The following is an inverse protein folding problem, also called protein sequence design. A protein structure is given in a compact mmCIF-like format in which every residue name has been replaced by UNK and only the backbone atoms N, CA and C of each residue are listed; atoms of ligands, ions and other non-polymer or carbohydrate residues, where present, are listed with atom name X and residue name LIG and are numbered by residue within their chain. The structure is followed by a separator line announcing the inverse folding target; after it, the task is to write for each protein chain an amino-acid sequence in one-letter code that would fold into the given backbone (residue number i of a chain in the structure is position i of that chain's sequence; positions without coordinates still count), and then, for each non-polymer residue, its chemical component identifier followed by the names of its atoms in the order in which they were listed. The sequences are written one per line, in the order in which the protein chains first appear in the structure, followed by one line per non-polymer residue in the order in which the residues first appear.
data_IF_397117633687
#
_entry.id   IF_397117633687
#
_cell.length_a   1.000
_cell.length_b   1.000
_cell.length_c   1.000
_cell.angle_alpha   90.00
_cell.angle_beta   90.00
_cell.angle_gamma   90.00
#
_symmetry.space_group_name_H-M   'P 1'
#
loop_
_entity.id
_entity.type
_entity.pdbx_description
1 polymer ?
#
# COMPACT_ATOMS: atom_id res chain seq x y z
N UNK A 1 7.31 7.68 -7.11
CA UNK A 1 7.31 6.97 -5.96
C UNK A 1 6.90 5.00 -6.74
N UNK A 2 6.00 5.14 -7.12
CA UNK A 2 5.41 3.93 -7.78
C UNK A 2 6.50 2.71 -8.17
N UNK A 3 7.75 2.99 -8.38
CA UNK A 3 8.81 2.25 -8.70
C UNK A 3 9.30 1.82 -7.20
N UNK A 4 9.36 2.21 -6.24
CA UNK A 4 9.49 0.91 -4.96
C UNK A 4 8.53 0.05 -5.27
N UNK A 5 7.16 -0.01 -5.31
CA UNK A 5 6.07 -0.77 -5.13
C UNK A 5 6.36 -1.72 -6.37
N UNK A 6 6.95 -1.08 -7.02
CA UNK A 6 7.09 -2.20 -8.41
C UNK A 6 8.14 -3.11 -8.29
N UNK A 7 9.68 -2.66 -7.74
CA UNK A 7 10.55 -3.03 -7.35
C UNK A 7 10.50 -4.12 -6.65
N UNK A 8 10.00 -4.53 -5.02
CA UNK A 8 9.45 -5.08 -4.16
C UNK A 8 8.62 -6.53 -5.02
N UNK A 9 7.52 -6.03 -5.77
CA UNK A 9 6.41 -6.41 -6.40
C UNK A 9 7.78 -7.65 -7.07
N UNK A 10 8.10 -7.29 -8.01
CA UNK A 10 8.87 -8.10 -9.00
C UNK A 10 9.82 -8.75 -8.30
N UNK A 11 10.64 -8.04 -7.35
CA UNK A 11 11.77 -9.42 -6.74
C UNK A 11 10.75 -10.19 -5.79
N UNK A 12 9.89 -9.80 -5.07
CA UNK A 12 8.92 -11.19 -4.43
C UNK A 12 8.59 -12.32 -5.94
N UNK A 13 7.91 -11.68 -6.55
CA UNK A 13 7.78 -12.70 -7.90
C UNK A 13 8.61 -13.46 -8.41
N UNK A 14 10.14 -13.01 -8.51
CA UNK A 14 11.35 -13.81 -8.92
C UNK A 14 11.67 -14.84 -7.79
N UNK A 15 11.06 -14.26 -6.26
CA UNK A 15 11.51 -15.22 -5.41
C UNK A 15 9.98 -16.39 -5.15
N UNK A 16 9.50 -15.91 -6.50
CA UNK A 16 8.20 -17.34 -6.18
C UNK A 16 7.39 -17.57 -5.53
N UNK A 17 7.04 -15.82 -4.95
CA UNK A 17 5.91 -15.32 -4.44
C UNK A 17 4.75 -15.15 -5.48
N UNK A 18 3.67 -15.61 -5.09
CA UNK A 18 2.84 -15.86 -6.33
C UNK A 18 1.73 -14.80 -5.78
N UNK A 19 0.75 -14.92 -4.58
CA UNK A 19 -0.01 -14.11 -4.00
C UNK A 19 0.54 -12.88 -2.41
N UNK A 20 0.52 -11.53 -3.07
CA UNK A 20 0.96 -10.76 -2.45
C UNK A 20 -0.41 -9.62 -2.05
N UNK A 21 -0.69 -9.56 -1.03
CA UNK A 21 -1.78 -8.33 -0.26
C UNK A 21 -0.55 -7.01 -0.52
N UNK A 22 -1.17 -5.92 -1.15
CA UNK A 22 -0.66 -4.64 -1.02
C UNK A 22 -1.86 -3.79 -0.73
N UNK A 23 -1.08 -2.67 0.04
CA UNK A 23 -1.61 -1.13 1.03
C UNK A 23 -0.50 -0.53 0.80
N UNK A 24 -0.98 0.55 0.32
CA UNK A 24 0.05 1.51 0.07
C UNK A 24 -1.13 3.16 0.16
N UNK A 25 -0.59 3.80 1.23
CA UNK A 25 -1.17 5.55 1.63
C UNK A 25 -0.32 6.04 0.92
N UNK A 26 -0.50 7.06 0.12
CA UNK A 26 0.01 8.17 -0.72
C UNK A 26 -0.93 8.94 -0.80
N UNK A 27 -0.05 10.65 -1.37
CA UNK A 27 -0.66 11.85 -1.63
C UNK A 27 -0.85 12.43 -0.82
N UNK A 28 -1.09 12.48 0.86
CA UNK A 28 -1.04 12.96 1.63
C UNK A 28 -0.15 14.35 1.98
N UNK A 29 1.20 14.01 1.19
CA UNK A 29 2.05 15.51 1.23
C UNK A 29 1.34 16.23 -0.33
N UNK A 30 1.12 15.45 -1.34
CA UNK A 30 0.81 16.14 -1.90
C UNK A 30 -0.46 16.93 -1.79
N UNK A 31 -1.42 16.71 -0.98
CA UNK A 31 -2.70 17.16 -0.86
C UNK A 31 -2.80 17.45 0.39
N UNK A 32 -2.39 17.96 1.32
CA UNK A 32 -1.67 18.89 2.87
C UNK A 32 -3.48 18.84 3.20
N UNK A 33 -4.31 18.94 2.39
CA UNK A 33 -6.18 19.50 3.01
C UNK A 33 -6.47 18.20 3.47
N UNK A 34 -5.89 16.99 2.56
CA UNK A 34 -6.73 15.70 2.27
C UNK A 34 -5.87 14.94 3.15
N UNK A 35 -4.70 14.91 4.15
CA UNK A 35 -3.93 14.28 4.30
C UNK A 35 -4.44 13.45 5.33
N UNK A 36 -5.29 13.82 6.55
CA UNK A 36 -5.67 13.20 7.68
C UNK A 36 -6.92 12.25 6.80
N UNK A 37 -7.43 12.53 6.15
CA UNK A 37 -8.44 11.70 4.80
C UNK A 37 -7.73 10.11 4.33
N UNK A 38 -6.85 11.07 3.61
CA UNK A 38 -6.08 9.99 3.49
C UNK A 38 -5.59 8.80 4.06
N UNK A 39 -4.72 9.28 5.28
CA UNK A 39 -4.33 8.42 6.01
C UNK A 39 -5.34 7.28 6.96
N UNK A 40 -6.17 7.72 6.71
CA UNK A 40 -7.56 7.52 7.69
C UNK A 40 -8.09 6.43 7.06
N UNK A 41 -8.54 6.50 5.38
CA UNK A 41 -8.55 5.43 4.58
C UNK A 41 -8.12 4.57 4.42
N UNK A 42 -6.52 4.66 4.30
CA UNK A 42 -4.91 3.72 4.18
C UNK A 42 -5.20 2.65 5.06
N UNK A 43 -5.52 3.27 6.79
CA UNK A 43 -5.22 2.35 7.93
C UNK A 43 -6.46 1.83 7.72
N UNK A 44 -7.76 1.85 7.48
CA UNK A 44 -8.93 1.26 7.35
C UNK A 44 -8.80 -0.20 6.44
N UNK A 45 -8.20 0.54 5.19
CA UNK A 45 -7.89 -0.34 4.29
C UNK A 45 -6.73 -1.71 4.91
N UNK A 46 -6.09 -1.27 5.72
CA UNK A 46 -5.17 -1.91 6.11
C UNK A 46 -5.51 -3.03 7.31
N UNK A 47 -6.16 -2.54 8.12
CA UNK A 47 -7.15 -3.51 9.14
C UNK A 47 -7.84 -4.50 8.57
N UNK A 48 -8.62 -3.70 7.08
CA UNK A 48 -9.68 -4.81 6.66
C UNK A 48 -8.74 -6.05 6.01
N UNK A 49 -7.48 -5.41 5.35
CA UNK A 49 -6.79 -7.04 4.89
C UNK A 49 -6.41 -7.45 6.04
N UNK A 50 -5.62 -7.02 6.88
CA UNK A 50 -4.89 -7.81 8.00
C UNK A 50 -6.20 -8.87 8.56
N UNK A 51 -7.50 -8.60 8.80
CA UNK A 51 -8.46 -9.55 9.04
C UNK A 51 -8.64 -10.44 7.81
N UNK A 52 -8.20 -10.57 7.02
CA UNK A 52 -8.54 -11.57 5.66
C UNK A 52 -7.14 -12.14 5.70
N UNK A 53 -5.67 -11.62 6.05
CA UNK A 53 -4.85 -11.93 5.65
C UNK A 53 -4.37 -13.64 6.59
#
# INVERSE_FOLDING_TARGET
MEMAVKYVASMMGFFGVKDMEKVVIEGHNQFPDKAEEIIATGLEKAVKVARAF
#
